data_IF_656807270750
#
_entry.id   IF_656807270750
#
_cell.length_a   1.000
_cell.length_b   1.000
_cell.length_c   1.000
_cell.angle_alpha   90.00
_cell.angle_beta   90.00
_cell.angle_gamma   90.00
#
_symmetry.space_group_name_H-M   'P 1'
#
loop_
_entity.id
_entity.type
_entity.pdbx_description
1 polymer ?
#
# COMPACT_ATOMS: atom_id res chain seq x y z
N UNK A 1 6.42 -58.90 -12.78
CA UNK A 1 6.60 -58.00 -11.76
C UNK A 1 6.56 -56.48 -11.81
N UNK A 2 5.49 -55.78 -12.01
CA UNK A 2 5.32 -54.54 -12.84
C UNK A 2 6.09 -53.37 -11.63
N UNK A 3 6.66 -53.11 -12.17
CA UNK A 3 7.31 -51.65 -11.20
C UNK A 3 6.78 -50.25 -11.61
N UNK A 4 6.05 -50.19 -10.35
CA UNK A 4 5.49 -49.00 -10.54
C UNK A 4 6.27 -47.50 -10.35
N UNK A 5 7.17 -46.88 -11.29
CA UNK A 5 7.84 -45.58 -10.67
C UNK A 5 6.84 -44.04 -9.95
N UNK A 6 7.07 -44.12 -8.85
CA UNK A 6 6.21 -43.28 -8.37
C UNK A 6 6.49 -42.00 -8.77
N UNK A 7 6.18 -41.12 -9.16
CA UNK A 7 6.85 -39.73 -10.07
C UNK A 7 5.84 -38.61 -9.11
N UNK A 8 7.31 -38.29 -7.87
CA UNK A 8 7.03 -37.66 -7.01
C UNK A 8 7.07 -36.36 -7.58
N UNK A 9 5.50 -36.01 -8.11
CA UNK A 9 5.22 -34.30 -8.39
C UNK A 9 5.98 -33.18 -7.36
N UNK A 10 6.04 -32.25 -8.33
CA UNK A 10 7.07 -31.51 -7.42
C UNK A 10 6.19 -30.43 -6.36
N UNK A 11 6.85 -29.80 -5.10
CA UNK A 11 6.13 -29.29 -4.27
C UNK A 11 6.11 -28.34 -4.83
N UNK A 12 4.78 -27.97 -5.35
CA UNK A 12 5.07 -26.20 -5.32
C UNK A 12 4.94 -25.40 -4.01
N UNK A 13 5.92 -24.76 -3.97
CA UNK A 13 6.35 -24.34 -2.98
C UNK A 13 5.39 -23.26 -2.70
N UNK A 14 4.36 -23.20 -2.24
CA UNK A 14 3.34 -21.73 -2.24
C UNK A 14 4.25 -20.78 -0.91
N UNK A 15 4.78 -20.18 -1.68
CA UNK A 15 5.61 -19.01 -0.83
C UNK A 15 4.57 -18.62 -0.31
N UNK A 16 4.81 -18.46 1.23
CA UNK A 16 4.62 -17.69 2.23
C UNK A 16 4.33 -16.46 1.86
N UNK A 17 3.01 -15.68 1.47
CA UNK A 17 2.70 -14.65 0.69
C UNK A 17 3.00 -13.72 1.73
N UNK A 18 4.22 -13.33 1.80
CA UNK A 18 4.58 -11.79 1.83
C UNK A 18 3.70 -10.34 1.58
N UNK A 19 2.87 -10.57 3.30
CA UNK A 19 1.94 -8.94 3.21
C UNK A 19 2.02 -8.55 1.57
N UNK A 20 1.38 -7.93 1.02
CA UNK A 20 2.06 -6.82 -0.43
C UNK A 20 1.45 -5.58 -0.06
N UNK A 21 2.18 -4.51 -0.20
CA UNK A 21 2.30 -3.08 0.88
C UNK A 21 1.55 -2.09 -0.30
N UNK A 22 0.33 -1.75 0.09
CA UNK A 22 -0.59 -0.72 -0.40
C UNK A 22 0.18 -0.02 -1.01
N UNK A 23 0.26 0.29 -2.64
CA UNK A 23 0.87 1.31 -3.18
C UNK A 23 0.74 2.62 -3.04
N UNK A 24 -0.63 2.86 -2.00
CA UNK A 24 -0.49 4.53 -1.88
C UNK A 24 -0.41 4.79 -0.59
N UNK A 25 -0.28 3.69 -0.04
CA UNK A 25 -0.06 4.69 1.84
C UNK A 25 0.86 3.39 2.59
N UNK A 26 1.54 2.07 1.71
CA UNK A 26 2.63 1.42 2.59
C UNK A 26 2.29 0.75 3.46
N UNK A 27 0.81 0.35 3.60
CA UNK A 27 0.28 -0.86 4.76
C UNK A 27 0.22 -1.76 4.09
N UNK A 28 0.40 -3.07 5.01
CA UNK A 28 0.45 -3.99 4.83
C UNK A 28 -1.25 -4.86 4.61
N UNK A 29 -0.87 -5.63 3.20
CA UNK A 29 -2.62 -6.56 3.02
C UNK A 29 -2.24 -8.04 3.37
N UNK A 30 -2.57 -8.37 3.88
CA UNK A 30 -2.66 -10.05 4.57
C UNK A 30 -3.71 -10.98 4.06
N UNK A 31 -4.97 -9.94 3.59
CA UNK A 31 -5.72 -10.79 3.55
C UNK A 31 -6.77 -10.37 2.64
N UNK A 32 -7.78 -11.09 1.73
CA UNK A 32 -8.39 -10.21 0.82
C UNK A 32 -9.42 -8.95 1.45
N UNK A 33 -9.71 -8.90 2.78
CA UNK A 33 -10.45 -7.83 3.38
C UNK A 33 -9.75 -6.85 3.61
N UNK A 34 -8.45 -6.75 3.17
CA UNK A 34 -7.33 -5.44 3.25
C UNK A 34 -7.41 -4.87 2.09
N UNK A 35 -7.42 -5.31 0.79
CA UNK A 35 -7.36 -4.55 -0.62
C UNK A 35 -8.73 -3.79 -0.49
N UNK A 36 -8.49 -3.03 -1.38
CA UNK A 36 -10.21 -2.33 -2.03
C UNK A 36 -11.41 -3.12 -2.78
N UNK A 37 -12.03 -2.91 -2.55
CA UNK A 37 -13.38 -3.78 -2.92
C UNK A 37 -13.24 -5.16 -2.23
N UNK A 38 -12.36 -5.79 -1.14
CA UNK A 38 -12.06 -6.72 -1.04
C UNK A 38 -10.86 -7.66 -1.98
N UNK A 39 -10.69 -6.74 -3.53
CA UNK A 39 -10.49 -7.89 -4.27
C UNK A 39 -8.44 -8.04 -4.23
N UNK A 40 -7.69 -9.11 -4.15
CA UNK A 40 -6.76 -9.35 -4.39
C UNK A 40 -5.76 -8.98 -4.71
N UNK A 41 -6.51 -8.22 -6.24
CA UNK A 41 -6.16 -7.90 -7.26
C UNK A 41 -5.97 -5.93 -6.98
N UNK A 42 -6.51 -5.81 -6.16
CA UNK A 42 -6.11 -3.94 -6.18
C UNK A 42 -5.01 -3.88 -4.94
N UNK A 43 -4.15 -3.35 -5.80
CA UNK A 43 -2.72 -2.77 -5.28
C UNK A 43 -3.37 -1.63 -3.70
N UNK A 44 -4.06 -1.46 -4.03
CA UNK A 44 -4.48 -0.48 -2.55
C UNK A 44 -5.63 -0.69 -1.36
N UNK A 45 -5.07 -0.63 -0.31
CA UNK A 45 -6.04 -1.03 1.11
C UNK A 45 -7.52 -0.29 0.94
N UNK A 46 -8.31 -0.92 1.87
CA UNK A 46 -9.75 -0.68 2.04
C UNK A 46 -9.79 1.12 2.35
N UNK A 47 -8.80 1.59 3.05
CA UNK A 47 -8.49 3.43 3.53
C UNK A 47 -8.08 4.04 2.71
N UNK A 48 -7.21 3.38 1.07
CA UNK A 48 -7.22 4.17 0.13
C UNK A 48 -8.04 4.00 -0.88
N UNK A 49 -9.04 3.43 -0.78
CA UNK A 49 -10.14 2.88 -1.58
C UNK A 49 -11.15 3.83 -1.59
N UNK A 50 -12.27 4.26 -2.52
CA UNK A 50 -13.76 4.38 -2.35
C UNK A 50 -14.23 2.77 -1.95
N UNK A 51 -15.55 2.51 -1.53
CA UNK A 51 -16.39 0.95 -1.95
C UNK A 51 -16.23 0.32 -3.51
N UNK A 52 -15.99 1.02 -4.10
CA UNK A 52 -15.60 0.50 -5.60
C UNK A 52 -13.99 -0.63 -5.65
N UNK A 53 -13.33 0.47 -5.14
CA UNK A 53 -11.84 -0.03 -4.76
C UNK A 53 -11.21 0.66 -5.71
N UNK A 54 -12.02 1.71 -5.90
CA UNK A 54 -10.74 2.84 -6.93
C UNK A 54 -10.46 3.89 -5.79
N UNK A 55 -8.68 4.26 -5.81
CA UNK A 55 -8.01 4.87 -5.09
C UNK A 55 -8.96 6.62 -5.17
N UNK A 56 -8.58 6.75 -3.78
CA UNK A 56 -8.86 7.94 -3.63
C UNK A 56 -8.10 9.52 -3.86
N UNK A 57 -8.74 10.60 -4.02
CA UNK A 57 -7.66 11.65 -4.45
C UNK A 57 -6.59 12.16 -3.60
N UNK A 58 -5.65 12.18 -4.35
CA UNK A 58 -4.00 12.55 -3.61
C UNK A 58 -4.49 13.56 -2.62
N UNK A 59 -4.74 14.60 -2.77
CA UNK A 59 -5.63 15.64 -1.85
C UNK A 59 -5.83 14.98 -0.31
N UNK A 60 -7.22 13.94 -0.62
CA UNK A 60 -7.27 13.69 0.26
C UNK A 60 -6.23 12.29 1.23
N UNK A 61 -5.35 11.25 0.73
CA UNK A 61 -4.63 10.52 1.02
C UNK A 61 -3.80 11.72 2.15
N UNK A 62 -3.19 12.79 1.22
CA UNK A 62 -1.95 13.64 2.16
C UNK A 62 -2.86 14.05 3.23
N UNK A 63 -3.93 14.94 3.53
CA UNK A 63 -4.98 14.89 4.55
C UNK A 63 -4.63 14.83 5.51
N UNK A 64 -5.28 13.24 5.38
CA UNK A 64 -5.21 11.98 6.36
C UNK A 64 -3.93 11.64 7.23
N UNK A 65 -3.18 11.93 6.23
CA UNK A 65 -1.80 11.36 6.59
C UNK A 65 -1.19 12.59 7.20
N UNK A 66 -1.11 13.62 6.85
CA UNK A 66 -0.96 14.86 8.11
C UNK A 66 -1.65 15.21 9.22
N UNK A 67 -3.17 14.78 9.25
CA UNK A 67 -3.40 14.29 9.93
C UNK A 67 -3.16 13.65 11.30
N UNK A 68 -3.27 11.99 10.59
CA UNK A 68 -2.56 10.91 11.36
C UNK A 68 -1.02 11.04 11.81
N UNK A 69 0.05 11.68 11.10
CA UNK A 69 1.37 12.19 11.69
C UNK A 69 1.22 13.39 13.04
N UNK A 70 0.30 14.05 12.87
CA UNK A 70 0.25 15.29 13.96
C UNK A 70 -0.69 14.53 15.18
N UNK A 71 -1.36 13.55 15.25
CA UNK A 71 -2.23 12.70 16.61
C UNK A 71 -1.43 11.60 16.46
N UNK A 72 -0.50 10.88 15.60
CA UNK A 72 0.18 9.74 16.38
C UNK A 72 1.91 9.78 16.53
N UNK A 73 2.22 10.66 15.68
CA UNK A 73 3.94 11.28 15.85
C UNK A 73 4.31 12.27 16.55
N UNK A 74 3.29 12.99 17.21
CA UNK A 74 3.17 14.02 17.83
C UNK A 74 4.16 15.39 16.91
N UNK A 75 3.97 15.53 15.40
CA UNK A 75 4.50 16.44 14.51
C UNK A 75 3.47 17.50 15.19
N UNK A 76 4.17 19.12 14.86
CA UNK A 76 3.12 20.06 14.65
C UNK A 76 3.01 20.16 13.10
N UNK A 77 1.98 21.10 12.66
CA UNK A 77 1.38 20.55 11.30
C UNK A 77 2.51 20.60 10.11
N UNK A 78 3.84 21.80 10.29
CA UNK A 78 4.83 22.12 9.09
C UNK A 78 5.37 20.60 8.84
N UNK A 79 6.15 19.84 9.85
CA UNK A 79 6.64 18.52 10.38
C UNK A 79 5.77 17.85 9.70
N UNK A 80 4.81 17.49 10.04
CA UNK A 80 3.58 16.60 9.73
C UNK A 80 3.51 16.95 7.95
N UNK A 81 2.96 17.71 7.27
CA UNK A 81 3.17 18.22 5.95
C UNK A 81 4.54 17.69 5.46
N UNK A 82 5.28 18.28 5.77
CA UNK A 82 6.95 17.96 5.21
C UNK A 82 6.90 16.18 5.48
N UNK A 83 6.61 15.64 6.46
CA UNK A 83 6.78 13.91 6.53
C UNK A 83 5.63 13.06 5.50
N UNK A 84 4.53 13.88 5.15
CA UNK A 84 3.59 13.38 4.55
C UNK A 84 4.07 13.33 2.74
N UNK A 85 4.34 14.49 2.46
CA UNK A 85 4.89 14.63 1.45
C UNK A 85 6.39 13.35 0.90
N UNK A 86 7.16 13.59 2.08
CA UNK A 86 8.14 12.77 2.06
C UNK A 86 7.98 10.66 1.88
N UNK A 87 6.96 10.56 2.71
CA UNK A 87 6.33 9.31 2.88
C UNK A 87 5.77 9.09 1.47
N UNK A 88 4.90 10.06 0.89
CA UNK A 88 3.74 10.12 -0.49
C UNK A 88 4.78 9.58 -1.70
N UNK A 89 5.88 10.67 -1.69
CA UNK A 89 6.92 10.52 -2.67
C UNK A 89 7.78 9.11 -2.88
N UNK A 90 7.70 8.09 -1.56
CA UNK A 90 7.95 6.92 -1.87
C UNK A 90 7.05 5.96 -2.28
N UNK A 91 6.01 6.13 -2.35
CA UNK A 91 4.90 5.09 -2.79
C UNK A 91 4.44 5.08 -4.58
N UNK A 92 4.51 4.31 -5.00
CA UNK A 92 3.69 3.78 -6.36
C UNK A 92 3.36 4.94 -6.98
N UNK A 93 1.70 4.81 -6.30
CA UNK A 93 1.24 6.11 -6.53
C UNK A 93 0.92 7.43 -6.58
N UNK A 94 2.04 7.86 -5.98
CA UNK A 94 2.43 9.01 -5.91
C UNK A 94 3.50 9.60 -6.06
N UNK A 95 4.84 9.15 -6.56
CA UNK A 95 5.76 9.29 -6.34
C UNK A 95 6.21 10.67 -7.85
N UNK A 96 5.67 10.11 -8.64
CA UNK A 96 5.61 11.25 -10.15
C UNK A 96 5.25 12.15 -9.77
N UNK A 97 3.65 12.29 -9.67
CA UNK A 97 3.15 13.95 -8.51
C UNK A 97 3.96 14.21 -7.80
N UNK A 98 4.38 13.79 -6.98
CA UNK A 98 5.54 14.74 -5.69
C UNK A 98 6.90 15.15 -6.56
N UNK A 99 7.13 14.20 -7.59
CA UNK A 99 8.82 14.85 -7.97
C UNK A 99 8.76 16.18 -8.95
N UNK A 100 7.14 15.78 -9.60
CA UNK A 100 6.67 17.47 -10.17
C UNK A 100 6.38 18.38 -9.05
N UNK A 101 5.92 18.52 -7.78
CA UNK A 101 5.94 19.68 -6.88
C UNK A 101 7.42 20.54 -6.64
N UNK A 102 6.75 22.25 -6.75
CA UNK A 102 7.97 22.58 -5.78
C UNK A 102 8.47 22.75 -4.55
N UNK A 103 9.51 22.31 -4.15
CA UNK A 103 10.42 22.09 -3.58
C UNK A 103 10.22 23.01 -1.86
N UNK A 104 9.41 22.77 -0.89
CA UNK A 104 9.24 23.71 -0.27
C UNK A 104 10.85 24.18 -0.13
N UNK A 105 10.81 25.70 0.82
CA UNK A 105 12.38 26.47 0.99
C UNK A 105 13.04 26.23 1.73
#
# INVERSE_FOLDING_TARGET
MVIYEASLGGLRVKSLSLATECESCGRPMSSNADHGAQNPDNSYCIHCTDLKGKLLPFEKIYEDLVSQAMQTRWMNKEQAEKFALEEMGKWPAWKDKVSEMPKPA
#
